data_IF_239615824621
#
_entry.id   IF_239615824621
#
_cell.length_a   1.000
_cell.length_b   1.000
_cell.length_c   1.000
_cell.angle_alpha   90.00
_cell.angle_beta   90.00
_cell.angle_gamma   90.00
#
_symmetry.space_group_name_H-M   'P 1'
#
loop_
_entity.id
_entity.type
_entity.pdbx_description
1 polymer ?
#
# COMPACT_ATOMS: atom_id res chain seq x y z
N UNK A 1 -7.35 0.82 -6.29
CA UNK A 1 -7.44 -0.32 -7.05
C UNK A 1 -8.37 -1.21 -6.10
N UNK A 2 -9.19 -2.03 -6.49
CA UNK A 2 -10.41 -3.08 -5.66
C UNK A 2 -9.08 -4.42 -5.12
N UNK A 3 -9.47 -4.89 -3.83
CA UNK A 3 -8.73 -5.92 -3.16
C UNK A 3 -8.53 -7.11 -4.23
N UNK A 4 -9.37 -7.88 -4.52
CA UNK A 4 -9.34 -8.60 -5.81
C UNK A 4 -8.20 -8.50 -6.85
N UNK A 5 -7.99 -7.31 -7.12
CA UNK A 5 -7.08 -7.61 -8.26
C UNK A 5 -5.61 -7.31 -7.58
N UNK A 6 -5.65 -6.64 -6.31
CA UNK A 6 -4.43 -6.84 -5.85
C UNK A 6 -3.96 -8.46 -5.16
N UNK A 7 -4.93 -8.91 -4.64
CA UNK A 7 -5.15 -10.45 -4.34
C UNK A 7 -4.39 -11.30 -5.37
N UNK A 8 -4.75 -10.82 -7.26
CA UNK A 8 -4.26 -11.82 -8.64
C UNK A 8 -3.13 -11.11 -8.26
N UNK A 9 -2.47 -10.06 -8.32
CA UNK A 9 -1.57 -9.49 -8.74
C UNK A 9 -0.46 -9.70 -7.81
N UNK A 10 -1.00 -9.60 -6.78
CA UNK A 10 0.13 -10.12 -5.18
C UNK A 10 0.90 -12.14 -5.37
N UNK A 11 -0.65 -12.49 -6.14
CA UNK A 11 -0.36 -13.75 -6.25
C UNK A 11 0.91 -14.24 -7.33
N UNK A 12 0.33 -13.58 -8.55
CA UNK A 12 1.21 -13.34 -9.91
C UNK A 12 2.64 -12.81 -9.53
N UNK A 13 2.93 -11.92 -9.30
CA UNK A 13 4.04 -11.37 -8.79
C UNK A 13 4.84 -12.71 -7.72
N UNK A 14 4.39 -12.80 -6.78
CA UNK A 14 5.02 -13.59 -5.78
C UNK A 14 5.33 -14.95 -6.22
N UNK A 15 4.66 -15.25 -7.75
CA UNK A 15 5.06 -16.74 -8.08
C UNK A 15 6.17 -16.36 -8.45
N UNK A 16 6.01 -15.30 -9.16
CA UNK A 16 7.34 -15.01 -10.69
C UNK A 16 8.77 -14.35 -9.78
N UNK A 17 8.46 -14.33 -8.55
CA UNK A 17 9.36 -14.10 -7.68
C UNK A 17 9.94 -15.43 -7.12
N UNK A 18 9.23 -16.14 -6.62
CA UNK A 18 9.65 -17.62 -6.51
C UNK A 18 10.00 -18.64 -7.69
N UNK A 19 9.73 -18.24 -8.31
CA UNK A 19 10.52 -18.82 -9.80
C UNK A 19 12.27 -18.25 -10.05
N UNK A 20 12.06 -17.33 -9.82
CA UNK A 20 13.59 -16.13 -10.08
C UNK A 20 14.00 -16.48 -9.17
N UNK A 21 13.83 -16.54 -7.54
CA UNK A 21 15.12 -16.16 -6.60
C UNK A 21 14.94 -17.56 -5.90
N UNK A 22 14.32 -18.68 -6.72
CA UNK A 22 13.80 -20.37 -5.82
C UNK A 22 13.89 -20.06 -4.32
N UNK A 23 13.47 -18.85 -3.48
CA UNK A 23 12.79 -19.03 -2.38
C UNK A 23 11.71 -18.70 -2.18
N UNK A 24 10.99 -19.80 -0.92
CA UNK A 24 9.53 -19.56 -1.04
C UNK A 24 9.70 -18.11 -0.17
N UNK A 25 10.37 -17.95 0.76
CA UNK A 25 10.06 -16.60 1.80
C UNK A 25 9.62 -15.57 1.14
N UNK A 26 10.82 -14.95 -0.25
CA UNK A 26 9.96 -13.91 -0.94
C UNK A 26 8.70 -14.07 -1.38
N UNK A 27 8.20 -15.09 -1.91
CA UNK A 27 6.99 -15.60 -2.69
C UNK A 27 6.03 -15.27 -1.73
N UNK A 28 6.10 -15.23 -0.47
CA UNK A 28 4.84 -15.36 0.41
C UNK A 28 5.19 -14.36 1.15
N UNK A 29 6.09 -13.52 1.25
CA UNK A 29 6.52 -12.23 1.96
C UNK A 29 5.95 -11.00 0.89
N UNK A 30 5.80 -11.25 -0.65
CA UNK A 30 5.22 -10.69 -1.53
C UNK A 30 3.63 -10.49 -1.63
N UNK A 31 3.49 -11.75 -1.63
CA UNK A 31 2.16 -11.91 -1.75
C UNK A 31 1.05 -11.37 0.18
N UNK A 32 2.42 -11.48 1.12
CA UNK A 32 1.25 -10.89 2.35
C UNK A 32 1.52 -9.12 2.39
N UNK A 33 2.79 -8.68 1.62
CA UNK A 33 2.63 -7.42 1.87
C UNK A 33 1.99 -6.78 0.65
N UNK A 34 1.84 -7.22 -0.38
CA UNK A 34 0.88 -6.52 -1.27
C UNK A 34 -0.30 -6.82 -1.45
N UNK A 35 -0.86 -7.30 -0.57
CA UNK A 35 -2.40 -7.45 0.04
C UNK A 35 -2.80 -6.81 1.22
N UNK A 36 -1.85 -6.81 2.06
CA UNK A 36 -1.87 -5.89 3.71
C UNK A 36 -1.39 -4.48 3.95
N UNK A 37 -0.91 -4.03 2.76
CA UNK A 37 -0.45 -2.34 3.07
C UNK A 37 -2.13 -1.96 3.02
N UNK A 38 -3.29 -2.52 2.26
CA UNK A 38 -4.27 -1.67 2.33
C UNK A 38 -4.56 -1.41 3.93
N UNK A 39 -4.14 -2.37 5.06
CA UNK A 39 -4.78 -2.33 6.41
C UNK A 39 -4.25 -0.67 7.03
N UNK A 40 -3.62 0.09 6.26
CA UNK A 40 -2.91 1.16 6.97
C UNK A 40 -4.70 2.04 6.63
N UNK A 41 -5.37 1.71 5.72
CA UNK A 41 -7.20 2.63 6.00
C UNK A 41 -7.09 2.17 6.97
N UNK A 42 -7.04 1.23 7.94
CA UNK A 42 -8.48 1.30 8.78
C UNK A 42 -7.82 1.98 10.13
N UNK A 43 -6.90 2.93 10.02
CA UNK A 43 -5.99 3.98 10.71
C UNK A 43 -7.12 5.24 10.02
N UNK A 44 -7.17 5.15 9.11
CA UNK A 44 -7.71 6.56 8.36
C UNK A 44 -9.23 6.58 8.72
N UNK A 45 -9.89 5.14 8.43
CA UNK A 45 -11.47 4.62 8.70
C UNK A 45 -11.87 5.25 10.23
N UNK A 46 -11.00 4.80 11.05
CA UNK A 46 -11.37 5.03 12.90
C UNK A 46 -10.91 6.50 13.35
N UNK A 47 -10.34 7.23 12.26
CA UNK A 47 -9.64 8.92 12.70
C UNK A 47 -11.24 9.28 12.11
N UNK A 48 -10.96 8.72 10.72
CA UNK A 48 -12.68 9.69 10.54
C UNK A 48 -14.23 9.20 11.28
N UNK A 49 -14.59 7.98 11.79
CA UNK A 49 -15.42 7.83 12.42
C UNK A 49 -15.53 8.36 14.09
N UNK A 50 -14.37 8.84 14.13
CA UNK A 50 -14.53 9.12 15.25
C UNK A 50 -14.95 8.47 17.17
N UNK A 51 -14.70 6.61 16.44
CA UNK A 51 -15.50 5.80 17.22
C UNK A 51 -14.73 4.58 16.71
N UNK A 52 -14.94 3.36 17.26
CA UNK A 52 -14.34 2.17 16.88
C UNK A 52 -15.54 1.27 16.40
N UNK A 53 -15.68 1.33 14.93
CA UNK A 53 -16.78 0.74 14.49
C UNK A 53 -16.47 -0.07 13.68
N UNK A 54 -17.01 -1.49 13.89
CA UNK A 54 -16.24 -2.73 13.10
C UNK A 54 -17.39 -3.09 12.20
N UNK A 55 -17.47 -2.41 10.85
CA UNK A 55 -17.90 -2.33 9.80
C UNK A 55 -17.27 -2.53 8.50
N UNK A 56 -17.22 -3.36 8.07
CA UNK A 56 -15.99 -3.77 6.48
C UNK A 56 -16.91 -3.29 5.40
N UNK A 57 -18.39 -3.92 5.36
CA UNK A 57 -18.83 -2.84 4.12
C UNK A 57 -18.94 -1.65 4.14
N UNK A 58 -18.62 -0.97 5.11
CA UNK A 58 -18.80 0.69 5.07
C UNK A 58 -17.51 1.02 5.45
N UNK A 59 -16.57 0.33 5.62
CA UNK A 59 -14.99 0.81 5.81
C UNK A 59 -14.54 0.27 3.99
N UNK A 60 -15.06 -0.24 3.76
CA UNK A 60 -14.48 -0.50 1.70
C UNK A 60 -15.47 0.39 1.10
N UNK A 61 -16.41 0.68 1.53
CA UNK A 61 -17.40 2.18 0.98
C UNK A 61 -16.53 3.67 0.94
N UNK A 62 -16.68 3.68 2.30
CA UNK A 62 -15.83 4.47 2.55
C UNK A 62 -14.35 4.82 2.01
N UNK A 63 -13.64 3.83 1.90
CA UNK A 63 -11.93 4.06 1.44
C UNK A 63 -12.46 4.08 -0.49
N UNK A 64 -12.90 3.47 -0.79
CA UNK A 64 -12.95 3.03 -2.36
C UNK A 64 -13.74 4.53 -3.23
N UNK A 65 -14.70 4.85 -1.73
CA UNK A 65 -15.32 6.17 -2.81
C UNK A 65 -15.00 7.44 -2.15
N UNK A 66 -13.60 7.29 -1.88
CA UNK A 66 -12.72 8.52 -1.07
C UNK A 66 -13.48 9.40 -0.92
N UNK A 67 -14.50 9.06 0.55
CA UNK A 67 -15.43 9.89 1.62
C UNK A 67 -14.35 10.28 2.52
N UNK A 68 -13.29 9.38 2.59
CA UNK A 68 -12.24 10.07 3.75
C UNK A 68 -11.32 11.26 3.94
N UNK A 69 -11.90 12.70 4.62
CA UNK A 69 -11.62 13.74 4.63
C UNK A 69 -9.76 14.03 4.89
N UNK A 70 -9.09 12.84 5.41
CA UNK A 70 -7.60 12.56 5.88
C UNK A 70 -7.36 11.49 5.01
N UNK A 71 -6.29 11.08 4.82
CA UNK A 71 -5.92 9.84 4.41
C UNK A 71 -3.97 10.24 4.76
N UNK A 72 -3.67 9.43 5.57
CA UNK A 72 -2.55 9.27 6.11
C UNK A 72 -1.54 7.74 5.71
N UNK A 73 -2.20 7.88 5.75
CA UNK A 73 -1.64 5.38 4.74
C UNK A 73 -0.21 5.72 4.76
N UNK A 74 0.65 5.71 6.36
CA UNK A 74 1.83 5.42 5.91
C UNK A 74 2.61 3.89 5.59
N UNK A 75 1.79 2.71 5.33
CA UNK A 75 2.73 3.00 4.58
C UNK A 75 2.17 2.36 2.62
N UNK A 76 1.61 3.52 2.53
CA UNK A 76 1.84 3.33 1.06
C UNK A 76 2.74 5.22 0.78
N UNK A 77 3.82 4.95 1.68
CA UNK A 77 5.29 5.79 1.03
C UNK A 77 6.42 5.46 0.43
N UNK A 78 6.58 6.44 -0.41
CA UNK A 78 7.75 5.94 -0.82
C UNK A 78 9.02 6.66 -0.26
N UNK A 79 8.76 6.98 0.81
CA UNK A 79 9.80 6.75 1.46
C UNK A 79 9.99 5.13 2.07
N UNK A 80 9.05 4.77 3.00
CA UNK A 80 8.90 3.35 3.18
C UNK A 80 10.29 2.60 1.97
N UNK A 81 9.15 2.59 1.02
CA UNK A 81 9.57 1.94 -0.39
C UNK A 81 11.89 1.75 -0.27
N UNK A 82 11.94 3.23 -0.34
CA UNK A 82 13.35 3.67 -0.45
C UNK A 82 13.60 3.20 0.70
N UNK A 83 13.58 3.31 2.18
CA UNK A 83 13.89 2.44 3.06
C UNK A 83 13.98 0.97 3.48
N UNK A 84 13.25 0.34 2.47
CA UNK A 84 13.53 -1.16 1.94
C UNK A 84 13.94 -1.60 1.15
N UNK A 85 14.39 -0.45 0.22
CA UNK A 85 15.15 -0.53 -0.98
C UNK A 85 16.60 -0.28 -0.11
N UNK A 86 16.91 0.30 0.64
CA UNK A 86 18.48 0.42 1.05
C UNK A 86 18.71 -0.82 2.04
N UNK A 87 17.79 -1.26 2.69
CA UNK A 87 17.65 -2.28 3.68
C UNK A 87 17.80 -3.93 2.90
N UNK A 88 17.23 -4.11 1.71
CA UNK A 88 17.16 -5.14 1.14
C UNK A 88 18.55 -5.18 0.25
N UNK A 89 19.43 -4.12 -0.33
CA UNK A 89 20.60 -4.07 -0.66
C UNK A 89 21.43 -4.22 0.47
N UNK A 90 21.24 -4.19 1.83
CA UNK A 90 22.48 -4.22 2.96
C UNK A 90 22.68 -5.48 3.53
N UNK A 91 21.19 -5.91 3.66
CA UNK A 91 20.84 -7.28 4.15
C UNK A 91 20.48 -8.80 3.14
N UNK A 92 20.57 -8.44 1.94
CA UNK A 92 20.35 -9.52 1.26
C UNK A 92 19.00 -10.71 1.26
N UNK A 93 18.26 -10.04 2.32
CA UNK A 93 17.49 -10.90 3.14
C UNK A 93 16.28 -10.99 1.81
N UNK A 94 15.93 -12.15 1.72
CA UNK A 94 14.47 -12.45 0.82
C UNK A 94 13.29 -12.05 1.37
N UNK A 95 13.29 -11.85 2.80
CA UNK A 95 11.52 -11.33 3.64
C UNK A 95 11.60 -9.77 3.01
N UNK A 96 12.73 -9.11 3.79
CA UNK A 96 12.98 -7.66 2.81
C UNK A 96 13.03 -7.37 1.44
N UNK A 97 13.32 -8.27 0.64
CA UNK A 97 13.32 -8.24 -0.97
C UNK A 97 11.85 -7.88 -1.15
N UNK A 98 11.14 -9.31 -0.44
CA UNK A 98 9.73 -9.78 -0.76
C UNK A 98 8.94 -8.30 0.10
N UNK A 99 9.42 -7.66 0.60
CA UNK A 99 8.50 -6.49 1.28
C UNK A 99 8.73 -5.36 0.36
N UNK A 100 9.86 -5.12 0.20
CA UNK A 100 10.06 -3.89 -1.19
C UNK A 100 8.70 -4.54 -2.82
N UNK A 101 9.64 -5.58 -3.03
CA UNK A 101 8.21 -5.78 -4.30
C UNK A 101 7.29 -6.11 -4.04
N UNK A 102 6.71 -6.45 -2.89
CA UNK A 102 4.92 -6.67 -2.37
C UNK A 102 4.14 -5.19 -2.48
N UNK A 103 5.21 -4.00 -1.78
CA UNK A 103 4.61 -2.95 -1.79
C UNK A 103 4.65 -1.79 -2.43
N UNK A 104 6.04 -2.18 -3.25
CA UNK A 104 6.38 -1.15 -4.63
C UNK A 104 5.34 -1.61 -5.36
N UNK A 105 5.17 -3.22 -5.90
CA UNK A 105 4.19 -3.53 -6.77
C UNK A 105 2.31 -2.57 -6.07
N UNK A 106 2.26 -3.13 -5.41
CA UNK A 106 0.59 -2.53 -5.04
C UNK A 106 0.87 -0.78 -5.26
N UNK A 107 1.73 -0.24 -4.33
CA UNK A 107 2.09 1.14 -5.23
C UNK A 107 1.73 1.73 -6.46
N UNK A 108 2.52 0.95 -7.06
CA UNK A 108 2.49 1.34 -8.33
C UNK A 108 1.21 0.79 -9.43
N UNK A 109 0.49 -0.74 -8.73
CA UNK A 109 -0.27 -0.50 -9.45
C UNK A 109 -1.89 0.51 -9.43
N UNK A 110 -1.74 1.02 -7.71
CA UNK A 110 -2.82 1.83 -7.36
C UNK A 110 -2.18 3.28 -8.22
N UNK A 111 -0.96 3.80 -8.31
CA UNK A 111 -0.65 4.92 -9.15
C UNK A 111 -1.33 5.03 -10.50
N UNK A 112 -1.12 3.74 -11.05
CA UNK A 112 -1.44 3.74 -12.56
C UNK A 112 -2.99 3.41 -12.94
N UNK A 113 -4.01 2.53 -11.65
CA UNK A 113 -4.91 2.54 -11.91
C UNK A 113 -6.22 3.22 -10.98
N UNK A 114 -5.80 4.24 -9.93
CA UNK A 114 -6.59 4.93 -9.80
C UNK A 114 -5.88 6.73 -10.18
N UNK A 115 -6.87 7.64 -10.31
CA UNK A 115 -6.86 9.08 -10.25
C UNK A 115 -5.80 9.38 -9.16
N UNK A 116 -4.91 9.42 -8.56
CA UNK A 116 -4.41 9.92 -7.77
C UNK A 116 -2.86 11.14 -7.94
N UNK A 117 -2.44 11.78 -7.42
CA UNK A 117 -1.52 12.87 -7.48
C UNK A 117 -0.07 12.35 -7.34
N UNK A 118 1.01 12.04 -8.56
CA UNK A 118 1.76 11.18 -8.46
C UNK A 118 2.66 11.49 -7.20
N UNK A 119 2.95 12.69 -6.64
CA UNK A 119 3.58 13.09 -5.27
C UNK A 119 2.26 12.26 -4.05
N UNK A 120 0.92 12.06 -3.99
CA UNK A 120 -0.10 11.58 -3.16
C UNK A 120 0.22 10.26 -2.29
N UNK A 121 1.30 9.74 -2.92
CA UNK A 121 1.90 8.51 -2.57
C UNK A 121 3.25 9.18 -1.21
N UNK A 122 4.01 10.19 -1.70
CA UNK A 122 5.18 10.83 -0.66
C UNK A 122 4.19 11.18 0.59
N UNK A 123 4.80 10.60 1.85
CA UNK A 123 4.19 10.82 3.15
C UNK A 123 4.78 12.21 3.46
N UNK A 124 5.72 12.93 2.88
CA UNK A 124 6.17 14.17 2.95
C UNK A 124 4.98 15.21 2.07
N UNK A 125 4.53 14.72 1.32
CA UNK A 125 3.85 15.49 0.63
C UNK A 125 2.55 16.02 0.98
N UNK A 126 2.02 14.38 1.72
CA UNK A 126 1.15 14.77 2.24
C UNK A 126 0.98 15.14 3.61
N UNK A 127 2.21 15.46 4.28
CA UNK A 127 2.44 15.75 5.63
C UNK A 127 2.30 17.31 5.79
N UNK A 128 2.57 17.68 4.02
CA UNK A 128 2.86 19.21 4.42
C UNK A 128 1.53 19.93 3.69
N UNK A 129 0.92 19.15 3.10
CA UNK A 129 -0.92 19.32 2.95
C UNK A 129 -1.92 18.83 3.73
N UNK A 130 -1.05 18.43 5.22
CA UNK A 130 -2.02 18.00 6.13
C UNK A 130 -2.82 16.77 6.51
N UNK A 131 -2.38 16.23 5.50
CA UNK A 131 -3.21 14.93 4.90
C UNK A 131 -4.37 15.03 4.08
N UNK A 132 -4.73 16.61 3.68
CA UNK A 132 -6.00 16.55 3.15
C UNK A 132 -6.73 15.69 1.61
N UNK A 133 -7.01 14.50 1.42
CA UNK A 133 -7.91 13.76 0.44
C UNK A 133 -7.24 14.48 -0.33
N UNK A 134 -8.17 15.73 -0.67
CA UNK A 134 -8.78 16.42 -2.08
C UNK A 134 -6.92 17.05 -2.57
N UNK A 135 -6.10 16.77 -1.90
CA UNK A 135 -5.12 17.53 -2.54
C UNK A 135 -4.00 15.89 -2.89
N UNK A 136 -4.63 14.96 -2.49
CA UNK A 136 -4.04 13.31 -2.70
C UNK A 136 -4.77 12.81 -4.08
N UNK A 137 -6.18 12.74 -3.62
CA UNK A 137 -6.65 12.69 -5.12
C UNK A 137 -6.79 13.86 -5.94
N UNK A 138 -6.85 12.93 -7.27
CA UNK A 138 -7.50 13.47 -8.22
C UNK A 138 -8.51 13.84 -8.51
N UNK A 139 -9.69 14.73 -7.78
CA UNK A 139 -10.79 14.29 -7.63
C UNK A 139 -11.53 15.51 -7.48
#
# INVERSE_FOLDING_TARGET
MKLHNHILASTTVGGISYYIFGSWQISVTVFLSGIFIDLDHILDYFLYEKKIKLDIKDFFYKCEALILNKVYLLLHSYELIIILAILAYFTNDYIVLGLLVGFGTHIMLDLVANKVHFLGYSFIFRLINKFNSKKIFCG
#
